data_IF_308938769294
#
_entry.id   IF_308938769294
#
_cell.length_a   1.000
_cell.length_b   1.000
_cell.length_c   1.000
_cell.angle_alpha   90.00
_cell.angle_beta   90.00
_cell.angle_gamma   90.00
#
_symmetry.space_group_name_H-M   'P 1'
#
loop_
_entity.id
_entity.type
_entity.pdbx_description
1 polymer ?
#
# COMPACT_ATOMS: atom_id res chain seq x y z
N UNK A 1 -42.89 70.77 -37.80
CA UNK A 1 -42.25 69.65 -38.60
C UNK A 1 -41.64 69.10 -37.83
N UNK A 2 -41.29 67.42 -38.85
CA UNK A 2 -41.24 66.40 -38.45
C UNK A 2 -39.86 66.48 -37.30
N UNK A 3 -39.69 65.06 -36.64
CA UNK A 3 -40.28 63.61 -36.57
C UNK A 3 -40.39 63.13 -35.31
N UNK A 4 -41.06 62.17 -35.52
CA UNK A 4 -41.19 60.32 -35.05
C UNK A 4 -40.42 60.42 -33.48
N UNK A 5 -41.29 59.50 -32.30
CA UNK A 5 -40.98 58.39 -31.72
C UNK A 5 -39.75 57.43 -31.66
N UNK A 6 -38.98 57.33 -30.95
CA UNK A 6 -38.43 56.27 -30.82
C UNK A 6 -37.79 56.16 -29.41
N UNK A 7 -38.13 55.86 -27.97
CA UNK A 7 -37.86 55.65 -27.05
C UNK A 7 -36.89 54.33 -27.05
N UNK A 8 -35.10 54.74 -27.00
CA UNK A 8 -34.65 53.32 -26.55
C UNK A 8 -34.30 53.30 -24.79
N UNK A 9 -34.68 52.23 -24.49
CA UNK A 9 -33.77 52.15 -22.72
C UNK A 9 -32.45 51.74 -23.48
N UNK A 10 -31.69 52.94 -22.82
CA UNK A 10 -30.22 52.22 -22.63
C UNK A 10 -30.24 51.43 -21.40
N UNK A 11 -30.09 50.01 -21.43
CA UNK A 11 -29.41 48.96 -20.40
C UNK A 11 -27.50 49.54 -20.14
N UNK A 12 -27.73 50.17 -19.13
CA UNK A 12 -26.33 50.40 -17.68
C UNK A 12 -25.99 49.17 -17.35
N UNK A 13 -25.22 48.13 -17.65
CA UNK A 13 -24.90 46.62 -17.38
C UNK A 13 -23.34 47.35 -16.06
N UNK A 14 -24.07 47.34 -14.82
CA UNK A 14 -23.12 47.44 -13.85
C UNK A 14 -21.62 46.29 -14.49
N UNK A 15 -20.74 46.75 -14.03
CA UNK A 15 -19.47 45.66 -14.66
C UNK A 15 -19.11 44.81 -13.00
N UNK A 16 -18.94 43.72 -13.50
CA UNK A 16 -18.49 42.67 -12.77
C UNK A 16 -16.96 42.78 -12.64
N UNK A 17 -16.13 43.73 -11.68
CA UNK A 17 -15.09 42.95 -11.01
C UNK A 17 -15.13 41.69 -10.73
N UNK A 18 -15.23 40.88 -11.86
CA UNK A 18 -14.42 39.69 -11.49
C UNK A 18 -12.50 39.83 -11.00
N UNK A 19 -12.35 39.61 -10.07
CA UNK A 19 -10.96 39.15 -9.48
C UNK A 19 -10.83 37.97 -10.01
N UNK A 20 -10.37 37.53 -10.95
CA UNK A 20 -9.84 36.23 -11.50
C UNK A 20 -8.13 36.00 -11.19
N UNK A 21 -8.31 35.00 -10.10
CA UNK A 21 -6.94 34.70 -9.38
C UNK A 21 -6.47 34.27 -10.53
N UNK A 22 -5.07 34.82 -11.21
CA UNK A 22 -4.15 34.20 -12.21
C UNK A 22 -3.84 32.96 -12.03
N UNK A 23 -4.73 31.91 -12.94
CA UNK A 23 -4.45 30.53 -12.67
C UNK A 23 -2.75 30.63 -13.19
N UNK A 24 -1.92 29.38 -12.33
CA UNK A 24 -0.95 29.34 -13.21
C UNK A 24 -0.92 28.24 -14.15
N UNK A 25 -0.14 28.73 -15.47
CA UNK A 25 -0.06 27.86 -16.58
C UNK A 25 0.59 26.33 -16.56
N UNK A 26 0.36 25.75 -15.10
CA UNK A 26 1.20 24.35 -15.48
C UNK A 26 0.05 23.33 -14.42
N UNK A 27 -1.58 24.42 -14.03
CA UNK A 27 -2.62 23.25 -14.02
C UNK A 27 -3.34 22.69 -15.02
N UNK A 28 -2.95 22.60 -16.17
CA UNK A 28 -3.66 21.45 -17.36
C UNK A 28 -2.89 20.50 -18.31
N UNK A 29 -2.30 19.85 -17.16
CA UNK A 29 -2.06 18.34 -18.09
C UNK A 29 -1.50 17.88 -17.12
N UNK A 30 -2.31 16.93 -16.63
CA UNK A 30 -2.67 15.64 -15.82
C UNK A 30 -3.44 16.11 -14.60
N UNK A 31 -5.22 15.53 -14.84
CA UNK A 31 -6.17 15.31 -13.91
C UNK A 31 -4.86 14.35 -12.92
N UNK A 32 -5.08 15.17 -11.92
CA UNK A 32 -4.49 13.96 -10.88
C UNK A 32 -5.47 12.76 -10.61
N UNK A 33 -4.75 11.87 -10.80
CA UNK A 33 -5.52 10.41 -10.14
C UNK A 33 -5.64 10.79 -8.63
N UNK A 34 -7.20 10.45 -8.66
CA UNK A 34 -6.86 10.89 -6.90
C UNK A 34 -6.34 9.95 -6.57
N UNK A 35 -5.19 10.02 -5.27
CA UNK A 35 -4.28 9.24 -4.32
C UNK A 35 -5.52 8.47 -3.68
N UNK A 36 -5.40 7.38 -3.91
CA UNK A 36 -5.87 6.34 -3.04
C UNK A 36 -5.25 6.34 -1.35
N UNK A 37 -5.40 7.18 -0.48
CA UNK A 37 -5.22 7.23 0.46
C UNK A 37 -5.88 5.95 1.38
N UNK A 38 -5.29 5.07 2.28
CA UNK A 38 -6.08 4.38 3.09
C UNK A 38 -7.03 5.12 3.89
N UNK A 39 -8.41 4.24 3.76
CA UNK A 39 -9.43 4.75 5.25
C UNK A 39 -9.48 4.43 6.61
N UNK A 40 -8.68 3.44 6.28
CA UNK A 40 -8.30 2.92 8.04
C UNK A 40 -7.09 1.94 8.36
N UNK A 41 -6.37 1.31 9.77
CA UNK A 41 -5.25 1.21 10.03
C UNK A 41 -4.59 2.35 10.31
N UNK A 42 -3.12 2.07 10.89
CA UNK A 42 -2.26 3.20 11.70
C UNK A 42 -2.37 4.52 11.05
N UNK A 43 -2.32 5.25 12.00
CA UNK A 43 -1.92 6.81 11.37
C UNK A 43 -0.28 6.80 11.84
N UNK A 44 0.97 7.69 10.85
CA UNK A 44 1.61 8.25 11.24
C UNK A 44 2.13 8.86 12.00
N UNK A 45 1.10 10.03 12.45
CA UNK A 45 1.26 11.17 13.60
C UNK A 45 2.44 11.69 13.60
N UNK A 46 3.10 11.52 14.99
CA UNK A 46 4.29 12.24 15.00
C UNK A 46 4.90 11.32 14.50
N UNK A 47 5.43 9.83 13.79
CA UNK A 47 6.12 9.06 13.15
C UNK A 47 6.32 9.63 11.74
N UNK A 48 5.30 11.02 10.87
CA UNK A 48 5.56 11.00 9.84
C UNK A 48 7.18 11.43 9.43
N UNK A 49 7.74 12.32 9.80
CA UNK A 49 9.45 12.59 9.30
C UNK A 49 10.11 11.18 9.84
N UNK A 50 9.78 10.09 10.73
CA UNK A 50 10.59 8.70 10.73
C UNK A 50 10.23 8.23 8.95
N UNK A 51 9.11 8.47 9.05
CA UNK A 51 8.58 7.37 7.62
C UNK A 51 9.49 7.91 6.47
N UNK A 52 9.70 8.98 6.45
CA UNK A 52 10.18 10.15 5.47
C UNK A 52 11.78 9.85 5.54
N UNK A 53 11.96 9.51 6.45
CA UNK A 53 13.86 8.65 6.32
C UNK A 53 13.53 7.58 5.93
N UNK A 54 12.93 6.93 6.17
CA UNK A 54 12.27 5.28 5.54
C UNK A 54 12.31 5.15 4.41
N UNK A 55 11.77 6.39 3.80
CA UNK A 55 11.11 6.10 2.29
C UNK A 55 12.62 6.49 1.39
N UNK A 56 13.63 7.24 2.48
CA UNK A 56 14.85 8.01 1.83
C UNK A 56 15.96 6.42 2.25
N UNK A 57 16.19 5.90 2.64
CA UNK A 57 16.57 4.64 3.09
C UNK A 57 16.43 3.57 1.87
N UNK A 58 15.06 3.44 1.79
CA UNK A 58 14.67 2.58 1.27
C UNK A 58 14.74 2.80 -0.68
N UNK A 59 14.71 3.90 -0.65
CA UNK A 59 15.05 4.76 -2.18
C UNK A 59 16.28 4.91 -2.37
N UNK A 60 17.13 4.77 -1.37
CA UNK A 60 18.74 5.33 -1.82
C UNK A 60 19.50 3.68 -2.14
N UNK A 61 18.80 2.33 -1.60
CA UNK A 61 19.16 0.85 -1.58
C UNK A 61 18.10 0.13 -2.40
N UNK A 62 17.01 -0.18 -1.68
CA UNK A 62 16.44 -1.50 -1.72
C UNK A 62 15.47 -1.58 -2.32
N UNK A 63 14.85 -0.21 -3.04
CA UNK A 63 13.66 -0.39 -4.31
C UNK A 63 14.06 0.65 -5.42
N UNK A 64 15.29 1.05 -5.37
CA UNK A 64 16.29 1.25 -6.33
C UNK A 64 16.23 0.37 -7.37
N UNK A 65 16.22 0.68 -8.97
CA UNK A 65 17.36 -0.43 -9.79
C UNK A 65 16.54 -1.25 -10.84
N UNK A 66 16.77 -1.86 -11.26
CA UNK A 66 15.88 -2.68 -12.72
C UNK A 66 14.72 -3.58 -12.38
N UNK A 67 13.41 -3.25 -12.61
CA UNK A 67 12.12 -4.58 -12.27
C UNK A 67 11.95 -4.70 -13.74
N UNK A 68 11.20 -6.12 -13.65
CA UNK A 68 10.39 -6.78 -14.87
C UNK A 68 8.85 -6.26 -14.06
N UNK A 69 8.38 -6.27 -15.27
CA UNK A 69 6.80 -6.27 -15.28
C UNK A 69 6.25 -6.98 -14.62
N UNK A 70 5.18 -6.60 -13.44
CA UNK A 70 4.70 -6.66 -12.55
C UNK A 70 5.56 -7.52 -11.15
N UNK A 71 6.84 -6.97 -11.53
CA UNK A 71 7.81 -7.31 -9.81
C UNK A 71 7.15 -6.39 -8.99
N UNK A 72 6.85 -6.73 -7.98
CA UNK A 72 7.18 -5.52 -7.07
C UNK A 72 8.16 -5.74 -5.51
N UNK A 73 8.59 -4.85 -4.81
CA UNK A 73 9.78 -4.65 -3.98
C UNK A 73 9.16 -4.43 -2.67
N UNK A 74 9.35 -4.91 -1.52
CA UNK A 74 8.63 -4.41 -0.42
C UNK A 74 9.71 -4.26 0.57
N UNK A 75 10.32 -2.90 1.67
CA UNK A 75 10.19 -2.70 2.62
C UNK A 75 9.86 -2.45 4.09
N UNK A 76 10.41 -2.90 5.09
CA UNK A 76 9.71 -2.50 6.32
C UNK A 76 10.90 -2.10 6.90
N UNK A 77 10.23 -0.41 7.98
CA UNK A 77 11.29 -0.35 8.42
C UNK A 77 10.48 0.38 10.05
N UNK A 78 10.99 0.14 11.02
CA UNK A 78 10.36 0.39 12.30
C UNK A 78 10.20 1.64 12.37
N UNK A 79 9.13 2.49 13.03
CA UNK A 79 9.07 3.78 13.36
C UNK A 79 8.97 3.62 15.01
N UNK A 80 8.33 4.76 15.71
CA UNK A 80 8.60 4.83 17.53
C UNK A 80 7.52 3.69 17.55
N UNK A 81 7.81 3.34 18.44
CA UNK A 81 6.89 2.25 20.09
C UNK A 81 6.65 0.85 19.15
N UNK A 82 5.99 0.66 18.64
CA UNK A 82 5.43 -0.69 18.08
C UNK A 82 4.81 -0.26 16.64
N UNK A 83 5.09 0.81 16.42
CA UNK A 83 4.91 1.12 14.61
C UNK A 83 5.90 0.94 13.29
N UNK A 84 5.89 0.78 12.27
CA UNK A 84 6.45 0.63 11.46
C UNK A 84 5.82 1.20 10.30
N UNK A 85 6.45 0.96 9.29
CA UNK A 85 6.25 1.61 7.64
C UNK A 85 6.47 0.13 6.55
N UNK A 86 5.18 -0.18 6.49
CA UNK A 86 5.99 -0.68 4.98
C UNK A 86 5.45 0.22 3.50
N UNK A 87 7.06 -0.15 2.66
CA UNK A 87 7.00 0.84 1.69
C UNK A 87 6.93 -0.54 0.26
N UNK A 88 6.71 -0.47 -0.32
CA UNK A 88 6.35 -1.19 -1.85
C UNK A 88 6.49 -0.40 -2.87
N UNK A 89 7.07 -0.65 -3.49
CA UNK A 89 7.40 -0.14 -5.56
C UNK A 89 6.92 -0.92 -6.24
N UNK A 90 6.17 -1.15 -7.08
CA UNK A 90 5.66 -2.47 -8.00
C UNK A 90 5.94 -1.63 -9.53
N UNK A 91 6.66 -2.32 -10.72
CA UNK A 91 6.21 -2.18 -11.71
C UNK A 91 4.92 -3.10 -12.16
N UNK A 92 3.55 -1.96 -12.12
CA UNK A 92 2.61 -2.69 -11.80
C UNK A 92 1.48 -1.92 -12.65
N UNK A 93 1.99 -0.46 -13.12
CA UNK A 93 1.29 0.27 -13.49
C UNK A 93 0.99 0.25 -14.99
N UNK A 94 -0.26 0.55 -16.11
CA UNK A 94 -0.83 0.48 -16.98
C UNK A 94 -0.06 0.77 -17.61
N UNK A 95 1.04 1.66 -18.06
CA UNK A 95 2.76 2.06 -18.85
C UNK A 95 3.15 1.12 -18.69
N UNK A 96 3.42 0.21 -17.66
CA UNK A 96 4.29 -0.55 -17.70
C UNK A 96 4.80 -1.75 -18.92
N UNK A 97 5.78 -1.39 -19.36
CA UNK A 97 6.64 -1.96 -20.08
C UNK A 97 6.82 -3.34 -19.52
N UNK A 98 7.91 -4.25 -20.27
CA UNK A 98 8.78 -5.55 -20.09
C UNK A 98 9.54 -5.64 -18.82
N UNK A 99 10.39 -4.63 -18.72
CA UNK A 99 11.29 -3.79 -17.61
C UNK A 99 11.22 -2.22 -17.75
N UNK A 100 11.88 -2.10 -16.30
CA UNK A 100 11.89 -0.32 -15.99
C UNK A 100 12.53 -0.03 -15.24
N UNK A 101 13.47 0.43 -15.04
CA UNK A 101 14.42 1.15 -14.24
C UNK A 101 13.74 2.57 -13.19
N UNK A 102 13.61 2.56 -12.11
CA UNK A 102 13.46 2.99 -11.02
C UNK A 102 14.76 3.53 -10.30
N UNK A 103 15.10 5.10 -10.15
CA UNK A 103 16.06 5.84 -9.73
C UNK A 103 15.47 6.16 -8.44
N UNK A 104 16.62 7.12 -7.66
CA UNK A 104 16.11 7.47 -6.49
C UNK A 104 15.23 8.05 -6.52
N UNK A 105 14.83 9.07 -7.43
CA UNK A 105 14.21 10.50 -7.35
C UNK A 105 12.80 10.03 -7.57
N UNK A 106 12.55 9.54 -8.62
CA UNK A 106 11.43 8.43 -8.68
C UNK A 106 10.62 7.79 -7.86
N UNK A 107 11.81 6.94 -7.33
CA UNK A 107 11.21 6.32 -6.27
C UNK A 107 10.80 7.00 -5.15
N UNK A 108 11.33 8.10 -4.79
CA UNK A 108 11.12 9.08 -3.33
C UNK A 108 9.87 10.19 -3.90
N UNK A 109 9.60 10.59 -4.98
CA UNK A 109 8.66 11.29 -5.29
C UNK A 109 7.31 10.84 -5.29
N UNK A 110 6.97 9.32 -5.40
CA UNK A 110 5.90 8.52 -5.52
C UNK A 110 5.78 8.16 -4.30
N UNK A 111 6.74 8.00 -3.23
CA UNK A 111 6.51 7.39 -1.56
C UNK A 111 6.46 8.39 -0.62
N UNK A 112 7.18 9.56 -1.18
CA UNK A 112 6.71 10.64 -0.45
C UNK A 112 5.15 11.54 -0.13
N UNK A 113 4.58 11.09 -1.60
CA UNK A 113 3.48 11.48 -1.85
C UNK A 113 2.32 10.65 -0.74
N UNK A 114 2.45 9.14 -0.57
CA UNK A 114 1.91 8.59 0.05
C UNK A 114 1.85 8.68 1.44
N UNK A 115 3.01 9.07 1.96
CA UNK A 115 3.24 9.38 3.09
C UNK A 115 2.61 10.61 3.91
N UNK A 116 2.97 11.95 3.07
CA UNK A 116 2.64 13.63 3.29
C UNK A 116 1.14 13.68 2.83
N UNK A 117 0.81 13.02 1.89
CA UNK A 117 -0.58 13.28 1.44
C UNK A 117 -1.87 12.63 2.45
N UNK A 118 -1.25 11.24 2.80
CA UNK A 118 -2.24 10.46 3.55
C UNK A 118 -1.93 10.38 5.00
N UNK A 119 -2.43 10.41 5.70
CA UNK A 119 -1.92 10.50 7.09
C UNK A 119 -2.16 8.93 7.71
N UNK A 120 -2.67 8.42 6.96
CA UNK A 120 -2.82 6.40 7.33
C UNK A 120 -2.16 5.83 6.28
N UNK A 121 -1.03 6.34 5.27
CA UNK A 121 -0.77 5.97 4.17
C UNK A 121 -1.56 5.75 2.87
N UNK A 122 -1.09 5.74 2.08
CA UNK A 122 -1.72 5.16 0.72
C UNK A 122 -1.37 4.32 0.00
N UNK A 123 -1.89 3.94 -1.27
CA UNK A 123 -1.27 2.97 -2.33
C UNK A 123 -2.08 3.60 -4.05
N UNK A 124 -1.21 4.43 -4.37
CA UNK A 124 -1.09 4.90 -5.92
C UNK A 124 -0.77 4.30 -6.92
N UNK A 125 -1.16 4.20 -7.69
CA UNK A 125 -0.50 3.28 -9.07
C UNK A 125 -0.44 4.84 -9.95
N UNK A 126 0.03 4.94 -10.71
CA UNK A 126 0.64 6.23 -11.47
C UNK A 126 1.34 5.92 -12.58
N UNK A 127 0.79 5.76 -14.09
CA UNK A 127 1.93 5.54 -15.21
C UNK A 127 2.73 4.11 -14.97
N UNK A 128 3.80 4.06 -15.12
CA UNK A 128 4.74 3.04 -14.69
C UNK A 128 4.30 2.21 -13.35
N UNK A 129 4.39 3.06 -12.31
CA UNK A 129 4.48 2.69 -10.93
C UNK A 129 3.75 2.44 -10.06
N UNK A 130 3.29 1.21 -9.65
CA UNK A 130 2.57 1.40 -8.07
C UNK A 130 3.76 2.02 -7.07
N UNK A 131 3.19 2.91 -5.95
CA UNK A 131 3.52 3.48 -4.76
C UNK A 131 2.61 2.72 -3.87
N UNK A 132 3.24 2.30 -2.77
CA UNK A 132 2.01 1.66 -1.60
C UNK A 132 3.38 2.51 -0.15
N UNK A 133 2.85 3.36 0.84
CA UNK A 133 3.43 3.51 1.83
C UNK A 133 1.98 3.09 2.97
N UNK A 134 2.20 2.02 3.48
CA UNK A 134 1.41 1.71 5.13
C UNK A 134 2.07 1.78 6.29
N UNK A 135 1.76 2.73 7.02
CA UNK A 135 1.68 2.81 8.40
C UNK A 135 1.18 1.38 9.58
N UNK A 136 2.04 0.52 9.60
CA UNK A 136 1.35 -0.52 10.71
C UNK A 136 1.71 -0.58 12.16
N UNK A 137 0.92 -0.60 12.66
CA UNK A 137 1.17 -1.22 14.53
C UNK A 137 1.17 -2.42 14.10
N UNK A 138 2.80 -2.88 14.29
CA UNK A 138 3.22 -4.48 14.42
C UNK A 138 2.87 -5.30 15.28
N UNK A 139 1.94 -6.29 14.26
CA UNK A 139 2.05 -7.64 15.23
C UNK A 139 3.06 -8.20 15.57
N UNK A 140 4.15 -8.24 14.62
CA UNK A 140 5.52 -9.05 14.56
C UNK A 140 7.32 -8.09 13.93
N UNK A 141 7.63 -7.97 15.14
CA UNK A 141 8.88 -7.55 14.34
C UNK A 141 10.33 -8.08 14.69
N UNK A 142 10.62 -7.99 13.09
CA UNK A 142 12.23 -8.84 13.20
C UNK A 142 12.91 -8.37 13.80
N UNK A 143 13.54 -8.82 14.69
CA UNK A 143 14.49 -7.99 15.84
C UNK A 143 16.05 -8.30 15.37
N UNK A 144 16.00 -9.46 14.66
CA UNK A 144 17.70 -9.41 14.00
C UNK A 144 17.63 -10.35 12.52
N UNK A 145 18.75 -10.38 11.87
CA UNK A 145 18.89 -11.50 10.54
C UNK A 145 18.49 -10.10 9.58
N UNK A 146 18.68 -10.82 8.23
CA UNK A 146 18.24 -10.13 7.02
C UNK A 146 17.19 -11.56 6.68
N UNK A 147 16.14 -10.27 5.91
CA UNK A 147 15.18 -11.03 5.48
C UNK A 147 14.82 -10.55 3.97
N UNK A 148 13.81 -11.47 3.08
CA UNK A 148 13.44 -10.99 1.80
C UNK A 148 11.69 -11.76 1.79
N UNK A 149 11.26 -11.13 0.81
CA UNK A 149 9.75 -11.02 0.57
C UNK A 149 9.96 -11.61 -0.65
N UNK A 150 8.72 -12.31 -0.96
CA UNK A 150 8.09 -12.42 -2.29
C UNK A 150 6.45 -12.49 -2.45
N UNK A 151 5.97 -12.11 -2.81
CA UNK A 151 4.31 -11.85 -2.89
C UNK A 151 4.03 -12.91 -4.29
N UNK A 152 2.77 -13.43 -4.04
CA UNK A 152 1.59 -13.91 -5.19
C UNK A 152 0.57 -13.98 -4.67
N UNK A 153 -0.04 -13.80 -6.05
CA UNK A 153 -1.80 -14.09 -5.65
C UNK A 153 -2.59 -15.47 -5.32
N UNK A 154 -3.16 -15.89 -3.77
CA UNK A 154 -3.52 -16.89 -3.92
C UNK A 154 -4.67 -17.31 -5.07
N UNK A 155 -5.10 -18.45 -4.48
CA UNK A 155 -6.27 -19.37 -5.66
C UNK A 155 -7.74 -18.01 -5.25
N UNK A 156 -8.07 -18.04 -4.25
CA UNK A 156 -8.73 -17.43 -3.92
C UNK A 156 -8.89 -15.64 -4.41
N UNK A 157 -7.87 -15.27 -4.96
CA UNK A 157 -7.43 -13.57 -5.29
C UNK A 157 -6.74 -13.08 -4.30
N UNK A 158 -6.37 -13.31 -2.83
CA UNK A 158 -6.02 -12.30 -2.00
C UNK A 158 -4.93 -12.66 -2.57
N UNK A 159 -3.87 -11.51 -2.36
CA UNK A 159 -2.19 -11.15 -2.32
C UNK A 159 -1.73 -11.69 -1.05
N UNK A 160 -0.82 -12.84 -0.91
CA UNK A 160 -0.17 -13.15 -0.02
C UNK A 160 1.38 -12.64 0.08
N UNK A 161 1.91 -12.19 0.64
CA UNK A 161 3.46 -11.79 0.93
C UNK A 161 3.63 -12.90 2.17
N UNK A 162 5.09 -13.22 1.49
CA UNK A 162 5.85 -14.29 2.50
C UNK A 162 7.28 -13.47 2.65
N UNK A 163 7.63 -12.94 3.92
CA UNK A 163 8.45 -13.16 4.45
C UNK A 163 9.60 -14.12 5.06
N UNK A 164 10.78 -14.58 4.36
CA UNK A 164 11.52 -15.70 4.38
C UNK A 164 13.09 -15.17 4.92
N UNK A 165 13.62 -16.03 5.35
CA UNK A 165 15.13 -15.54 5.41
C UNK A 165 15.82 -16.45 4.31
N UNK A 166 16.89 -15.44 3.49
CA UNK A 166 17.23 -15.80 2.28
C UNK A 166 18.67 -16.90 2.63
N UNK A 167 18.88 -17.29 3.43
CA UNK A 167 20.37 -18.30 3.23
C UNK A 167 19.45 -19.97 4.19
N UNK A 168 18.30 -20.11 4.97
CA UNK A 168 18.18 -20.93 4.87
C UNK A 168 16.33 -21.36 4.47
N UNK A 169 16.25 -20.35 3.98
CA UNK A 169 14.24 -20.44 2.95
C UNK A 169 13.67 -20.97 4.43
N UNK A 170 13.33 -20.69 5.77
CA UNK A 170 12.32 -20.69 6.52
C UNK A 170 11.54 -19.50 6.35
N UNK A 171 10.45 -19.48 6.33
CA UNK A 171 9.20 -18.45 6.47
C UNK A 171 9.41 -18.38 8.01
N UNK A 172 9.17 -16.77 8.27
CA UNK A 172 9.27 -15.70 9.17
C UNK A 172 7.98 -16.02 9.82
N UNK A 173 7.62 -14.84 8.50
CA UNK A 173 5.70 -14.70 8.82
C UNK A 173 4.76 -14.32 7.29
N UNK A 174 4.12 -14.53 6.93
CA UNK A 174 2.83 -14.01 5.74
C UNK A 174 2.05 -13.15 6.26
N UNK A 175 1.95 -11.94 5.03
CA UNK A 175 0.45 -11.29 5.41
C UNK A 175 -0.02 -11.60 3.88
N UNK A 176 -1.74 -11.30 4.19
CA UNK A 176 -2.43 -11.31 3.25
C UNK A 176 -2.96 -10.06 3.14
N UNK A 177 -3.09 -9.09 1.84
CA UNK A 177 -4.15 -8.19 1.97
C UNK A 177 -5.68 -8.36 1.85
N UNK A 178 -6.42 -9.34 2.26
CA UNK A 178 -7.43 -9.60 2.39
C UNK A 178 -8.09 -9.48 4.38
N UNK A 179 -9.35 -8.96 3.94
CA UNK A 179 -9.55 -7.93 5.57
C UNK A 179 -10.09 -9.36 6.63
N UNK A 180 -9.71 -10.12 6.27
CA UNK A 180 -9.44 -11.75 7.94
C UNK A 180 -8.20 -11.22 8.05
N UNK A 181 -7.18 -10.80 7.48
CA UNK A 181 -6.27 -10.70 7.99
C UNK A 181 -5.31 -9.84 7.94
N UNK A 182 -6.48 -8.79 7.76
CA UNK A 182 -6.45 -7.23 8.26
C UNK A 182 -5.60 -7.18 9.77
N UNK A 183 -4.63 -6.66 10.17
CA UNK A 183 -3.79 -6.44 11.24
C UNK A 183 -3.30 -7.69 12.04
N UNK A 184 -3.39 -8.66 11.34
CA UNK A 184 -2.76 -10.30 11.43
C UNK A 184 -1.48 -10.62 10.79
N UNK A 185 -0.46 -11.25 11.28
CA UNK A 185 0.48 -11.93 10.26
C UNK A 185 0.28 -13.86 10.54
N UNK A 186 0.76 -14.11 9.61
CA UNK A 186 0.88 -16.08 9.60
C UNK A 186 1.84 -16.23 9.93
N UNK A 187 2.45 -17.00 11.18
CA UNK A 187 3.40 -17.67 11.66
C UNK A 187 3.10 -19.22 11.69
N UNK A 188 4.38 -19.54 11.00
CA UNK A 188 4.16 -21.37 11.28
C UNK A 188 4.43 -21.64 12.95
N UNK A 189 3.79 -22.34 13.64
CA UNK A 189 3.68 -22.46 14.94
C UNK A 189 5.40 -23.68 14.79
N UNK A 190 5.78 -24.38 14.33
CA UNK A 190 7.03 -25.03 13.98
C UNK A 190 8.09 -24.53 13.89
N UNK A 191 8.32 -22.95 13.79
CA UNK A 191 9.40 -21.88 13.69
C UNK A 191 9.20 -20.88 14.91
N UNK A 192 8.26 -21.42 16.03
CA UNK A 192 8.27 -20.75 17.50
C UNK A 192 9.39 -21.60 18.54
N UNK A 193 10.27 -20.84 19.36
CA UNK A 193 10.62 -21.16 20.26
C UNK A 193 9.80 -20.98 21.70
N UNK A 194 8.34 -21.34 21.75
CA UNK A 194 7.83 -21.20 22.74
C UNK A 194 7.03 -22.37 23.32
N UNK A 195 6.39 -22.74 24.27
CA UNK A 195 5.63 -23.53 24.89
C UNK A 195 4.29 -23.27 23.90
N UNK A 196 3.87 -24.78 22.78
CA UNK A 196 3.20 -25.00 21.56
C UNK A 196 1.50 -25.51 22.58
N UNK A 197 2.40 -25.63 23.68
CA UNK A 197 0.26 -26.85 24.06
C UNK A 197 -0.68 -25.84 24.52
N UNK A 198 0.12 -24.36 24.62
CA UNK A 198 -1.09 -23.42 24.82
C UNK A 198 -2.22 -22.49 23.18
N UNK A 199 -1.13 -23.14 22.32
CA UNK A 199 -1.17 -22.93 20.73
C UNK A 199 -2.41 -24.12 19.92
N UNK A 200 -2.79 -24.62 20.54
CA UNK A 200 -3.85 -25.71 19.67
C UNK A 200 -4.51 -24.82 18.90
N UNK A 201 -4.97 -25.86 17.60
CA UNK A 201 -5.14 -24.95 16.73
C UNK A 201 -6.81 -24.75 16.87
N UNK A 202 -7.29 -23.66 16.52
CA UNK A 202 -8.72 -23.62 16.79
C UNK A 202 -9.39 -23.46 15.70
N UNK A 203 -9.15 -23.66 14.56
CA UNK A 203 -9.65 -24.16 13.18
C UNK A 203 -9.57 -24.64 12.09
N UNK A 204 -9.73 -25.29 11.39
CA UNK A 204 -9.20 -26.14 9.83
C UNK A 204 -9.80 -25.17 8.77
N UNK A 205 -8.74 -24.79 8.13
CA UNK A 205 -9.27 -24.31 6.67
C UNK A 205 -9.22 -25.46 5.42
N UNK A 206 -9.97 -24.57 5.11
CA UNK A 206 -10.20 -25.30 3.47
C UNK A 206 -10.55 -26.85 3.61
N UNK A 207 -11.33 -27.01 4.18
CA UNK A 207 -12.85 -28.68 5.13
C UNK A 207 -13.03 -29.31 3.37
N UNK A 208 -13.38 -28.26 2.70
CA UNK A 208 -13.86 -28.66 1.19
C UNK A 208 -12.87 -29.42 0.19
N UNK A 209 -11.78 -29.24 0.62
CA UNK A 209 -10.89 -30.39 -0.19
C UNK A 209 -9.89 -31.48 0.86
N UNK A 210 -10.77 -31.59 2.05
CA UNK A 210 -10.13 -32.51 3.03
C UNK A 210 -10.44 -33.66 2.57
N UNK A 211 -8.79 -34.71 2.18
CA UNK A 211 -9.15 -36.11 2.06
C UNK A 211 -10.13 -37.03 2.99
N UNK A 212 -10.83 -37.92 2.22
CA UNK A 212 -12.01 -38.45 3.18
C UNK A 212 -11.26 -39.43 3.92
N UNK A 213 -10.19 -39.64 4.21
CA UNK A 213 -9.43 -41.04 5.18
C UNK A 213 -9.17 -39.80 6.03
N UNK A 214 -9.29 -38.36 6.01
CA UNK A 214 -8.47 -37.73 7.13
C UNK A 214 -9.81 -37.59 8.36
N UNK A 215 -9.82 -38.00 9.43
CA UNK A 215 -10.69 -37.22 10.11
C UNK A 215 -10.77 -35.47 10.41
N UNK A 216 -11.82 -34.91 10.77
CA UNK A 216 -11.72 -34.10 11.79
C UNK A 216 -10.56 -33.74 13.01
N UNK A 217 -10.22 -32.21 13.16
CA UNK A 217 -9.38 -32.10 14.35
C UNK A 217 -10.98 -32.00 15.49
N UNK A 218 -10.68 -32.50 16.39
CA UNK A 218 -11.51 -32.02 17.70
C UNK A 218 -10.94 -30.79 18.24
N UNK A 219 -12.03 -30.19 18.64
CA UNK A 219 -12.46 -28.60 19.23
C UNK A 219 -12.49 -28.17 18.18
N UNK A 220 -11.94 -27.79 16.60
CA UNK A 220 -11.92 -27.20 15.83
C UNK A 220 -12.82 -26.63 14.65
N UNK A 221 -13.05 -25.31 14.66
CA UNK A 221 -13.92 -25.05 13.56
C UNK A 221 -13.58 -24.76 12.34
N UNK A 222 -14.92 -25.81 11.57
CA UNK A 222 -14.21 -26.39 10.29
C UNK A 222 -14.67 -25.08 9.12
N UNK A 223 -13.81 -24.78 8.21
CA UNK A 223 -13.73 -23.58 7.25
C UNK A 223 -13.46 -24.16 5.94
N UNK A 224 -14.34 -23.82 5.25
CA UNK A 224 -14.70 -24.14 3.92
C UNK A 224 -13.55 -23.62 2.96
N UNK A 225 -13.03 -21.98 3.54
CA UNK A 225 -12.13 -21.38 2.91
C UNK A 225 -11.82 -20.44 4.36
N UNK A 226 -10.69 -19.15 4.22
CA UNK A 226 -10.64 -18.71 5.10
C UNK A 226 -11.60 -17.82 6.28
#
# INVERSE_FOLDING_TARGET
MKPSTLLLFAVNYLGLASAAAIANPDDSLHAMEKRKCFKTGANYGNDQNAALNAVETACKGPLKGKYNKRETRVKCYNLSGDKSVKLTVGLTGSNAGSTRTIDRDECMNGLTKEVVNCGKGGDTTYGNWRYRADPNEDAVKVSSGTHKTFTKAHENGMVITITFCPECATTIYKEADEVAFKDKVILQTGTLNVALDSLGPEAELWVQHRPEWMPELADTVQKQEF
#
